data_IF_519384439864
#
_entry.id   IF_519384439864
#
_cell.length_a   1.000
_cell.length_b   1.000
_cell.length_c   1.000
_cell.angle_alpha   90.00
_cell.angle_beta   90.00
_cell.angle_gamma   90.00
#
_symmetry.space_group_name_H-M   'P 1'
#
loop_
_entity.id
_entity.type
_entity.pdbx_description
1 polymer ?
#
# COMPACT_ATOMS: atom_id res chain seq x y z
N UNK A 1 -9.67 16.45 10.42
CA UNK A 1 -9.74 15.87 9.17
C UNK A 1 -9.61 16.67 8.25
N UNK A 2 -10.15 18.17 8.32
CA UNK A 2 -9.63 19.37 7.45
C UNK A 2 -8.55 19.96 7.08
N UNK A 3 -7.09 19.50 8.55
CA UNK A 3 -6.16 20.73 8.36
C UNK A 3 -5.12 19.73 8.07
N UNK A 4 -5.54 18.51 7.95
CA UNK A 4 -4.36 17.59 7.95
C UNK A 4 -4.65 16.77 6.25
N UNK A 5 -5.60 17.26 5.60
CA UNK A 5 -6.39 17.36 4.17
C UNK A 5 -5.12 18.41 3.13
N UNK A 6 -5.63 19.35 3.52
CA UNK A 6 -4.98 20.75 3.65
C UNK A 6 -3.39 20.55 3.75
N UNK A 7 -2.91 20.44 4.71
CA UNK A 7 -1.70 20.13 4.93
C UNK A 7 -1.09 19.40 4.08
N UNK A 8 -1.21 18.49 3.36
CA UNK A 8 -0.98 17.24 2.48
C UNK A 8 -1.07 17.88 1.50
N UNK A 9 -1.82 17.73 0.78
CA UNK A 9 -1.73 18.56 -0.61
C UNK A 9 -0.32 19.06 -1.54
N UNK A 10 0.59 19.75 -0.56
CA UNK A 10 1.42 20.47 -1.27
C UNK A 10 2.55 18.86 -1.59
N UNK A 11 2.25 18.24 -0.18
CA UNK A 11 2.80 16.87 0.03
C UNK A 11 2.32 15.96 -1.40
N UNK A 12 1.63 15.86 -1.32
CA UNK A 12 1.18 15.18 -2.71
C UNK A 12 1.45 15.12 -4.19
N UNK A 13 1.41 17.02 -4.07
CA UNK A 13 1.95 17.55 -5.75
C UNK A 13 3.65 17.57 -5.75
N UNK A 14 4.18 17.21 -4.75
CA UNK A 14 5.27 16.97 -4.60
C UNK A 14 6.11 15.86 -4.95
N UNK A 15 5.70 15.13 -4.45
CA UNK A 15 6.12 13.20 -4.67
C UNK A 15 5.47 13.10 -5.97
N UNK A 16 4.14 13.61 -6.70
CA UNK A 16 3.83 12.91 -7.99
C UNK A 16 4.89 13.58 -8.79
N UNK A 17 5.08 14.78 -8.60
CA UNK A 17 6.66 15.52 -9.32
C UNK A 17 7.90 14.54 -9.44
N UNK A 18 8.33 14.16 -8.32
CA UNK A 18 9.53 13.18 -8.21
C UNK A 18 9.18 11.94 -8.97
N UNK A 19 7.92 11.23 -8.57
CA UNK A 19 7.73 9.68 -9.28
C UNK A 19 7.44 10.10 -10.72
N UNK A 20 7.22 10.94 -11.25
CA UNK A 20 7.54 11.03 -12.83
C UNK A 20 8.59 11.39 -13.69
N UNK A 21 9.21 11.88 -12.95
CA UNK A 21 11.11 12.12 -13.07
C UNK A 21 12.05 10.86 -12.87
N UNK A 22 11.32 9.97 -11.78
CA UNK A 22 12.61 9.02 -11.93
C UNK A 22 11.93 7.41 -12.15
N UNK A 23 10.97 7.27 -12.63
CA UNK A 23 10.60 5.94 -12.65
C UNK A 23 9.51 6.04 -14.49
N UNK A 24 10.51 5.31 -14.60
CA UNK A 24 10.34 5.09 -16.42
C UNK A 24 9.69 3.32 -16.62
N UNK A 25 9.35 2.26 -15.84
CA UNK A 25 9.10 1.07 -15.12
C UNK A 25 7.41 1.22 -14.59
N UNK A 26 6.11 0.87 -14.77
CA UNK A 26 5.09 0.68 -14.22
C UNK A 26 4.87 -0.10 -12.67
N UNK A 27 5.83 -1.22 -12.47
CA UNK A 27 6.36 -2.32 -11.38
C UNK A 27 6.34 -1.31 -10.52
N UNK A 28 7.40 -0.62 -10.81
CA UNK A 28 8.77 0.18 -9.21
C UNK A 28 7.47 1.32 -8.93
N UNK A 29 6.59 1.90 -9.84
CA UNK A 29 5.80 3.13 -9.76
C UNK A 29 5.32 3.51 -8.30
N UNK A 30 4.74 2.26 -8.13
CA UNK A 30 3.88 1.65 -6.62
C UNK A 30 4.39 2.28 -5.45
N UNK A 31 5.66 0.86 -5.28
CA UNK A 31 6.91 1.12 -4.11
C UNK A 31 7.49 2.11 -4.04
N UNK A 32 8.08 2.87 -5.44
CA UNK A 32 8.75 4.12 -5.23
C UNK A 32 7.60 5.45 -5.08
N UNK A 33 6.71 5.59 -5.50
CA UNK A 33 5.50 6.13 -5.01
C UNK A 33 5.00 6.23 -3.72
N UNK A 34 5.01 5.00 -2.85
CA UNK A 34 5.09 5.23 -1.57
C UNK A 34 6.40 5.26 -0.33
N UNK A 35 7.64 4.83 -1.09
CA UNK A 35 9.04 5.50 -0.43
C UNK A 35 9.25 6.85 -0.81
N UNK A 36 8.68 7.20 -1.59
CA UNK A 36 9.61 8.70 -1.75
C UNK A 36 7.97 9.61 -1.03
N UNK A 37 6.81 9.50 -0.99
CA UNK A 37 6.07 9.79 -0.22
C UNK A 37 6.13 9.86 1.46
N UNK A 38 6.79 8.63 1.68
CA UNK A 38 7.07 8.65 3.20
C UNK A 38 8.60 9.02 3.24
N UNK A 39 9.42 9.24 2.78
CA UNK A 39 10.24 10.43 2.66
C UNK A 39 10.42 11.46 2.50
N UNK A 40 9.17 12.48 1.92
CA UNK A 40 9.25 13.02 1.90
C UNK A 40 8.42 13.88 3.24
N UNK A 41 7.22 12.82 3.50
CA UNK A 41 6.70 13.08 4.71
C UNK A 41 7.54 13.21 5.89
N UNK A 42 8.77 12.63 5.87
CA UNK A 42 9.68 12.28 7.52
C UNK A 42 10.10 14.22 7.20
N UNK A 43 10.83 14.47 6.03
CA UNK A 43 10.91 15.80 6.10
C UNK A 43 10.36 16.94 6.09
N UNK A 44 9.31 17.01 5.82
CA UNK A 44 7.90 17.67 5.89
C UNK A 44 7.21 17.74 7.31
N UNK A 45 7.70 16.94 8.40
CA UNK A 45 7.18 16.89 9.32
C UNK A 45 8.51 17.36 10.28
N UNK A 46 9.86 16.59 10.08
CA UNK A 46 10.99 17.73 10.52
C UNK A 46 10.85 19.13 10.50
N UNK A 47 10.48 19.51 9.51
CA UNK A 47 10.80 20.82 9.02
C UNK A 47 9.57 21.59 9.95
N UNK A 48 8.26 20.97 9.88
CA UNK A 48 7.11 21.31 11.04
C UNK A 48 7.53 21.24 12.05
N UNK A 49 8.52 20.47 12.68
CA UNK A 49 8.92 20.14 14.10
C UNK A 49 9.90 21.61 15.01
N UNK A 50 10.90 21.45 13.69
CA UNK A 50 12.11 22.91 13.88
C UNK A 50 11.34 24.08 13.93
N UNK A 51 10.46 24.69 13.10
CA UNK A 51 9.44 25.53 13.16
C UNK A 51 8.65 26.07 14.80
N UNK A 52 8.05 24.88 15.20
CA UNK A 52 7.01 24.53 16.43
C UNK A 52 8.20 24.94 17.74
N UNK A 53 9.62 24.29 17.66
CA UNK A 53 10.50 24.51 18.56
C UNK A 53 10.71 25.45 18.58
N UNK A 54 11.33 26.60 17.25
CA UNK A 54 11.18 27.88 17.81
C UNK A 54 10.09 29.27 17.77
N UNK A 55 8.84 28.13 18.04
CA UNK A 55 8.24 29.43 18.09
C UNK A 55 7.85 29.31 19.72
N UNK A 56 8.17 28.28 20.27
CA UNK A 56 8.47 27.93 21.94
C UNK A 56 7.30 27.80 22.52
N UNK A 57 6.39 27.65 22.01
CA UNK A 57 5.21 27.31 22.75
C UNK A 57 4.96 25.99 23.05
N UNK A 58 4.17 25.19 23.89
CA UNK A 58 4.33 23.91 24.60
C UNK A 58 2.82 23.13 23.94
N UNK A 59 1.96 23.70 23.69
CA UNK A 59 0.87 23.44 22.95
C UNK A 59 1.04 23.30 21.58
N UNK A 60 2.07 23.82 20.73
CA UNK A 60 2.50 23.34 19.08
C UNK A 60 3.50 22.33 19.09
N UNK A 61 4.39 22.44 20.07
CA UNK A 61 5.36 21.06 20.21
C UNK A 61 4.47 19.97 20.15
N UNK A 62 3.57 19.94 21.30
CA UNK A 62 2.77 18.78 21.00
C UNK A 62 2.09 18.43 20.10
N UNK A 63 1.37 19.17 19.28
CA UNK A 63 0.83 19.13 18.08
C UNK A 63 1.56 19.04 17.32
N UNK A 64 2.86 19.27 16.65
CA UNK A 64 3.80 19.13 16.19
C UNK A 64 4.07 17.31 15.87
N UNK A 65 4.34 17.03 17.12
CA UNK A 65 4.39 15.71 17.67
C UNK A 65 3.59 14.85 17.26
N UNK A 66 1.64 15.44 17.76
CA UNK A 66 0.90 14.41 17.33
C UNK A 66 1.10 14.26 15.84
N UNK A 67 1.12 15.46 14.65
CA UNK A 67 0.99 15.33 13.43
C UNK A 67 1.72 13.66 12.28
N UNK A 68 3.02 13.73 12.68
CA UNK A 68 2.93 11.96 12.25
C UNK A 68 2.08 11.22 12.91
N UNK A 69 2.04 11.19 13.87
CA UNK A 69 0.82 9.82 14.40
C UNK A 69 -0.42 9.89 13.24
N UNK A 70 -0.84 11.34 13.46
CA UNK A 70 -2.54 11.81 12.62
C UNK A 70 -1.27 11.49 11.08
N UNK A 71 -0.81 11.78 10.68
CA UNK A 71 -0.31 11.50 9.36
C UNK A 71 -0.20 10.31 8.72
N UNK A 72 0.22 9.20 9.82
CA UNK A 72 0.13 7.88 9.23
C UNK A 72 -1.14 7.05 9.81
N UNK A 73 -1.88 7.75 10.47
CA UNK A 73 -3.23 7.12 10.86
C UNK A 73 -3.92 7.24 9.81
N UNK A 74 -4.03 8.34 9.38
CA UNK A 74 -5.02 8.85 7.58
C UNK A 74 -4.13 8.17 6.74
N UNK A 75 -2.99 7.69 6.66
CA UNK A 75 -2.66 6.68 5.57
C UNK A 75 -3.53 5.80 5.89
N UNK A 76 -3.31 4.56 6.99
CA UNK A 76 -3.59 3.52 7.04
C UNK A 76 -5.26 3.39 6.97
N UNK A 77 -5.95 4.38 7.66
CA UNK A 77 -7.47 4.44 7.21
C UNK A 77 -7.70 4.73 5.37
N UNK A 78 -7.24 5.65 4.53
CA UNK A 78 -7.06 5.21 3.28
C UNK A 78 -7.15 4.04 2.66
N UNK A 79 -6.03 3.49 2.97
CA UNK A 79 -5.62 2.18 2.66
C UNK A 79 -6.54 1.22 2.55
N UNK A 80 -7.22 1.07 4.60
CA UNK A 80 -8.02 0.04 4.65
C UNK A 80 -9.34 0.36 3.84
N UNK A 81 -9.42 1.69 3.42
CA UNK A 81 -10.96 2.43 3.05
C UNK A 81 -10.87 1.70 1.71
N UNK A 82 -9.99 1.96 0.76
CA UNK A 82 -9.90 1.61 -0.87
C UNK A 82 -9.77 0.00 -0.73
N UNK A 83 -9.11 -0.77 0.45
CA UNK A 83 -9.12 -2.15 0.15
C UNK A 83 -10.67 -2.73 0.48
N UNK A 84 -11.25 -2.19 1.23
CA UNK A 84 -12.95 -2.42 1.50
C UNK A 84 -13.89 -2.43 0.90
N UNK A 85 -13.23 -0.61 0.08
CA UNK A 85 -14.42 -0.28 -1.43
C UNK A 85 -14.05 -1.73 -2.71
N UNK A 86 -12.78 -1.89 -2.56
CA UNK A 86 -12.75 -3.58 -3.74
C UNK A 86 -12.78 -4.22 -3.61
N UNK A 87 -13.06 -4.51 -2.11
CA UNK A 87 -13.35 -5.90 -1.87
C UNK A 87 -14.93 -6.10 -2.37
N UNK A 88 -15.61 -4.72 -1.47
CA UNK A 88 -16.98 -4.88 -1.60
C UNK A 88 -17.71 -5.12 -3.37
N UNK A 89 -16.57 -4.11 -3.61
CA UNK A 89 -16.91 -3.58 -5.65
C UNK A 89 -16.35 -5.74 -6.36
N UNK A 90 -15.59 -6.35 -5.82
CA UNK A 90 -15.18 -7.73 -6.06
C UNK A 90 -16.76 -8.65 -5.70
N UNK A 91 -16.94 -8.46 -4.13
CA UNK A 91 -18.22 -9.50 -4.04
C UNK A 91 -19.74 -8.73 -4.96
N UNK A 92 -19.86 -7.83 -5.40
CA UNK A 92 -20.68 -7.53 -5.70
C UNK A 92 -20.64 -7.36 -7.92
N UNK A 93 -19.20 -7.74 -8.18
CA UNK A 93 -19.69 -8.25 -9.29
C UNK A 93 -20.22 -9.07 -10.06
N UNK A 94 -20.62 -8.93 -11.33
CA UNK A 94 -21.50 -10.07 -11.89
C UNK A 94 -21.25 -11.24 -12.69
N UNK A 95 -19.89 -11.25 -12.90
CA UNK A 95 -19.13 -12.63 -13.35
C UNK A 95 -18.29 -13.26 -12.29
N UNK A 96 -19.04 -12.62 -10.96
CA UNK A 96 -18.14 -13.39 -9.64
C UNK A 96 -18.35 -14.87 -9.74
N UNK A 97 -19.25 -15.38 -9.68
CA UNK A 97 -19.69 -16.93 -9.98
C UNK A 97 -18.94 -17.62 -11.36
N UNK A 98 -18.36 -17.03 -12.07
CA UNK A 98 -17.60 -17.78 -13.16
C UNK A 98 -16.28 -17.71 -13.19
N UNK A 99 -15.60 -16.47 -12.48
CA UNK A 99 -14.54 -16.28 -12.03
C UNK A 99 -14.14 -17.52 -10.78
N UNK A 100 -14.77 -17.78 -9.84
CA UNK A 100 -15.00 -18.42 -9.21
C UNK A 100 -14.39 -19.93 -9.42
N UNK A 101 -15.27 -20.10 -10.38
CA UNK A 101 -15.59 -21.74 -11.35
C UNK A 101 -14.28 -21.87 -11.90
N UNK A 102 -13.80 -20.34 -12.74
CA UNK A 102 -12.03 -20.50 -13.59
C UNK A 102 -11.31 -20.76 -12.11
N UNK A 103 -11.54 -20.11 -10.86
CA UNK A 103 -10.54 -20.43 -10.09
C UNK A 103 -10.07 -21.95 -9.60
N UNK A 104 -11.21 -22.41 -9.63
CA UNK A 104 -11.37 -24.23 -9.23
C UNK A 104 -10.66 -24.73 -10.22
N UNK A 105 -11.02 -24.56 -11.66
CA UNK A 105 -10.16 -25.09 -12.84
C UNK A 105 -8.55 -24.93 -12.61
N UNK A 106 -8.41 -23.73 -12.47
CA UNK A 106 -6.61 -23.64 -12.48
C UNK A 106 -6.31 -24.39 -10.96
N UNK A 107 -6.53 -24.50 -9.98
CA UNK A 107 -6.54 -25.05 -9.08
C UNK A 107 -6.23 -26.44 -8.95
N UNK A 108 -7.10 -27.43 -9.54
CA UNK A 108 -7.47 -28.47 -10.16
C UNK A 108 -6.02 -28.77 -10.90
N UNK A 109 -5.72 -27.93 -11.86
CA UNK A 109 -4.96 -28.51 -13.24
C UNK A 109 -3.61 -28.19 -12.45
N UNK A 110 -3.08 -27.06 -11.48
CA UNK A 110 -2.18 -26.73 -10.42
C UNK A 110 -1.93 -27.70 -9.58
N UNK A 111 -2.88 -28.50 -8.76
CA UNK A 111 -2.68 -29.67 -8.52
C UNK A 111 -2.10 -30.77 -8.77
N UNK A 112 -2.67 -31.23 -10.00
CA UNK A 112 -2.03 -32.53 -11.08
C UNK A 112 -1.02 -32.13 -11.70
N UNK A 113 -0.29 -30.91 -11.66
CA UNK A 113 1.05 -30.60 -12.24
C UNK A 113 1.75 -30.60 -10.86
N UNK A 114 1.32 -30.45 -9.76
CA UNK A 114 2.42 -30.85 -8.95
C UNK A 114 2.61 -32.04 -7.94
N UNK A 115 1.31 -32.94 -8.43
CA UNK A 115 1.97 -34.46 -7.92
C UNK A 115 2.97 -34.94 -8.46
N UNK A 116 4.01 -35.16 -7.43
CA UNK A 116 5.01 -35.43 -7.57
C UNK A 116 4.79 -37.46 -8.66
N UNK A 117 5.48 -37.03 -9.47
CA UNK A 117 5.12 -38.58 -10.00
C UNK A 117 5.40 -40.18 -9.03
N UNK A 118 4.00 -40.69 -8.53
CA UNK A 118 4.15 -41.63 -8.10
C UNK A 118 5.77 -43.22 -8.13
N UNK A 119 6.31 -42.96 -7.84
CA UNK A 119 7.68 -44.24 -8.02
C UNK A 119 6.56 -45.12 -8.32
N UNK A 120 5.83 -45.64 -9.04
CA UNK A 120 5.42 -47.29 -10.07
C UNK A 120 7.54 -47.61 -10.29
N UNK A 121 7.72 -47.93 -9.21
CA UNK A 121 8.77 -49.32 -9.38
C UNK A 121 9.45 -50.23 -8.33
N UNK A 122 8.60 -50.32 -7.54
CA UNK A 122 8.89 -51.15 -6.23
C UNK A 122 8.62 -52.31 -6.65
N UNK A 123 8.86 -52.55 -7.82
CA UNK A 123 9.35 -54.00 -8.41
C UNK A 123 10.38 -54.10 -9.05
N UNK A 124 11.82 -54.95 -9.11
CA UNK A 124 12.28 -55.20 -9.75
C UNK A 124 14.05 -55.30 -9.20
N UNK A 125 14.09 -56.22 -8.13
CA UNK A 125 15.42 -56.77 -7.70
C UNK A 125 15.60 -57.78 -6.70
N UNK A 126 15.53 -58.68 -6.66
CA UNK A 126 15.90 -60.37 -7.08
C UNK A 126 16.95 -60.62 -5.61
#
# INVERSE_FOLDING_TARGET
FLVGYISSQPLAAFSRRIADKKVKKREFYTSVMMGAGFIAGIVYYLLLFFITLLIGNPFWIAFGLLLPFLGWFSQFYRERWVESVHAVKAQRHPLRGDLLHMRTAILEHAVIKNEPAAPELAGIKK
#
